data_IF_189130403369
#
_entry.id   IF_189130403369
#
_cell.length_a   1.000
_cell.length_b   1.000
_cell.length_c   1.000
_cell.angle_alpha   90.00
_cell.angle_beta   90.00
_cell.angle_gamma   90.00
#
_symmetry.space_group_name_H-M   'P 1'
#
loop_
_entity.id
_entity.type
_entity.pdbx_description
1 polymer ?
#
# COMPACT_ATOMS: atom_id res chain seq x y z
N UNK A 1 18.30 -8.89 -12.63
CA UNK A 1 18.03 -8.08 -11.27
C UNK A 1 16.75 -7.20 -11.61
N UNK A 2 16.00 -6.83 -10.74
CA UNK A 2 14.89 -5.70 -10.91
C UNK A 2 15.97 -4.68 -10.34
N UNK A 3 15.44 -3.61 -10.53
CA UNK A 3 15.20 -1.89 -10.26
C UNK A 3 14.41 -1.74 -8.88
N UNK A 4 14.90 -0.74 -8.43
CA UNK A 4 13.36 -0.20 -7.03
C UNK A 4 12.28 -0.31 -8.03
N UNK A 5 11.96 0.65 -9.54
CA UNK A 5 11.06 1.06 -9.75
C UNK A 5 10.40 0.08 -10.71
N UNK A 6 11.14 -0.83 -10.76
CA UNK A 6 9.95 -2.21 -11.91
C UNK A 6 9.62 -3.15 -10.65
N UNK A 7 10.25 -3.01 -9.15
CA UNK A 7 9.42 -3.74 -8.35
C UNK A 7 7.92 -3.06 -7.77
N UNK A 8 8.34 -2.01 -7.60
CA UNK A 8 6.98 -1.48 -7.26
C UNK A 8 6.06 -1.27 -8.38
N UNK A 9 6.49 -1.73 -9.62
CA UNK A 9 5.96 -1.89 -10.84
C UNK A 9 5.12 -2.91 -10.88
N UNK A 10 5.58 -3.86 -10.47
CA UNK A 10 5.31 -5.56 -10.04
C UNK A 10 4.15 -5.22 -9.19
N UNK A 11 4.51 -5.03 -8.09
CA UNK A 11 4.05 -4.76 -6.66
C UNK A 11 2.12 -4.68 -7.17
N UNK A 12 2.17 -2.93 -7.87
CA UNK A 12 1.47 -2.14 -8.02
C UNK A 12 0.32 -3.18 -9.06
N UNK A 13 0.58 -4.20 -10.28
CA UNK A 13 0.40 -5.25 -10.97
C UNK A 13 -0.44 -6.09 -10.17
N UNK A 14 0.42 -6.66 -9.51
CA UNK A 14 -0.09 -7.62 -8.29
C UNK A 14 -1.37 -6.90 -7.29
N UNK A 15 -1.20 -5.71 -7.04
CA UNK A 15 -2.66 -5.20 -6.22
C UNK A 15 -4.00 -5.25 -7.09
N UNK A 16 -3.76 -4.95 -8.36
CA UNK A 16 -4.79 -4.93 -9.35
C UNK A 16 -5.39 -6.28 -9.67
N UNK A 17 -4.40 -7.18 -9.91
CA UNK A 17 -4.91 -8.45 -10.91
C UNK A 17 -4.90 -9.39 -9.76
N UNK A 18 -4.32 -9.63 -8.58
CA UNK A 18 -4.18 -10.93 -7.60
C UNK A 18 -5.12 -10.44 -6.32
N UNK A 19 -5.05 -9.20 -6.32
CA UNK A 19 -5.95 -8.65 -5.07
C UNK A 19 -6.90 -7.80 -5.20
N UNK A 20 -7.48 -7.21 -6.35
CA UNK A 20 -8.85 -6.73 -6.90
C UNK A 20 -8.56 -5.12 -6.40
N UNK A 21 -7.45 -4.52 -5.83
CA UNK A 21 -7.71 -3.15 -5.32
C UNK A 21 -7.63 -2.63 -6.77
N UNK A 22 -8.00 -2.12 -7.25
CA UNK A 22 -8.34 -1.48 -8.98
C UNK A 22 -8.68 0.04 -8.62
N UNK A 23 -7.86 0.94 -9.29
CA UNK A 23 -8.41 2.42 -9.66
C UNK A 23 -10.04 2.50 -9.08
N UNK A 24 -10.59 1.53 -9.79
CA UNK A 24 -12.34 2.36 -9.54
C UNK A 24 -12.91 1.58 -7.75
N UNK A 25 -12.25 0.94 -7.07
CA UNK A 25 -11.76 0.51 -5.66
C UNK A 25 -11.26 1.28 -5.09
N UNK A 26 -10.15 1.97 -5.38
CA UNK A 26 -9.59 2.87 -4.65
C UNK A 26 -9.81 4.49 -4.85
N UNK A 27 -10.74 5.07 -5.89
CA UNK A 27 -11.89 6.02 -6.11
C UNK A 27 -13.00 5.82 -5.14
N UNK A 28 -13.26 4.41 -4.72
CA UNK A 28 -14.74 4.44 -3.58
C UNK A 28 -14.33 4.64 -2.34
N UNK A 29 -13.22 4.02 -1.69
CA UNK A 29 -12.98 3.73 -1.02
C UNK A 29 -11.54 4.31 0.00
N UNK A 30 -10.66 5.05 -1.11
CA UNK A 30 -9.87 5.74 -0.62
C UNK A 30 -9.85 7.51 -0.60
N UNK A 31 -11.18 8.09 -0.28
CA UNK A 31 -10.91 9.53 -0.44
C UNK A 31 -10.10 10.57 0.32
N UNK A 32 -9.79 9.93 2.37
CA UNK A 32 -9.48 10.58 2.33
C UNK A 32 -8.04 10.28 3.16
N UNK A 33 -7.10 10.03 1.96
CA UNK A 33 -5.87 9.58 2.32
C UNK A 33 -5.12 8.53 2.60
N UNK A 34 -6.22 7.51 2.16
CA UNK A 34 -5.77 6.21 3.29
C UNK A 34 -4.39 5.52 2.94
N UNK A 35 -4.46 5.45 1.25
CA UNK A 35 -3.26 4.79 0.17
C UNK A 35 -1.72 5.58 1.21
N UNK A 36 -2.06 6.96 1.20
CA UNK A 36 -0.99 7.47 1.25
C UNK A 36 -0.19 7.71 2.94
N UNK A 37 -1.10 7.57 3.50
CA UNK A 37 -1.10 6.87 4.86
C UNK A 37 -0.39 5.83 5.33
N UNK A 38 -1.45 4.89 4.25
CA UNK A 38 -0.73 3.24 4.23
C UNK A 38 0.71 3.25 4.61
N UNK A 39 0.77 4.33 3.13
CA UNK A 39 1.88 3.99 2.41
C UNK A 39 3.44 4.63 3.88
N UNK A 40 3.13 5.97 4.33
CA UNK A 40 3.66 6.17 5.31
C UNK A 40 4.18 5.54 6.25
N UNK A 41 3.24 4.71 7.08
CA UNK A 41 3.01 3.64 7.91
C UNK A 41 4.10 2.46 7.63
N UNK A 42 3.92 2.03 6.51
CA UNK A 42 5.20 1.66 6.30
C UNK A 42 6.70 1.56 6.07
N UNK A 43 6.72 2.60 5.93
CA UNK A 43 7.84 3.33 5.83
C UNK A 43 8.92 3.46 7.37
N UNK A 44 8.00 3.26 8.32
CA UNK A 44 8.55 3.64 9.61
C UNK A 44 9.02 2.28 9.83
N UNK A 45 10.23 1.83 10.49
CA UNK A 45 10.46 0.50 11.30
C UNK A 45 9.01 0.36 12.43
N UNK A 46 9.04 -0.86 12.28
CA UNK A 46 7.52 -0.60 13.48
C UNK A 46 8.81 -1.39 14.82
N UNK A 47 9.03 -0.50 15.58
CA UNK A 47 9.33 -1.04 16.79
C UNK A 47 8.08 -1.42 17.37
N UNK A 48 8.40 -2.91 17.71
CA UNK A 48 6.98 -3.93 18.13
C UNK A 48 6.11 -3.66 19.52
N UNK A 49 6.42 -2.31 20.33
CA UNK A 49 5.35 -1.73 20.97
C UNK A 49 4.16 -0.73 19.98
N UNK A 50 4.39 -0.79 19.14
CA UNK A 50 3.36 0.18 18.39
C UNK A 50 2.97 -0.79 17.18
N UNK A 51 1.86 -1.75 17.53
CA UNK A 51 0.79 -2.02 16.83
C UNK A 51 0.41 -0.85 15.82
N UNK A 52 0.72 -0.09 14.66
CA UNK A 52 0.01 0.42 13.82
C UNK A 52 -0.90 0.21 13.55
N UNK A 53 -2.31 0.99 13.74
CA UNK A 53 -3.61 1.35 13.09
C UNK A 53 -3.61 1.10 12.01
N UNK A 54 -4.29 0.14 10.98
CA UNK A 54 -4.58 0.11 9.59
C UNK A 54 -4.89 1.37 9.70
N UNK A 55 -4.90 2.15 8.33
CA UNK A 55 -5.69 2.80 7.52
C UNK A 55 -7.28 2.93 7.76
N UNK A 56 -8.33 3.57 7.66
CA UNK A 56 -9.42 3.42 7.88
C UNK A 56 -9.84 2.51 7.02
N UNK A 57 -11.02 1.75 7.20
CA UNK A 57 -11.67 0.78 6.42
C UNK A 57 -10.79 -0.26 5.41
N UNK A 58 -9.45 -0.36 6.06
CA UNK A 58 -8.90 -1.81 5.83
C UNK A 58 -8.92 -2.74 6.68
N UNK A 59 -8.68 -3.78 5.90
CA UNK A 59 -8.76 -5.31 6.34
C UNK A 59 -7.47 -5.20 7.68
N UNK A 60 -7.38 -6.05 8.53
CA UNK A 60 -6.77 -6.02 9.77
C UNK A 60 -6.20 -6.93 9.28
N UNK A 61 -6.23 -8.13 8.83
CA UNK A 61 -5.58 -9.25 8.67
C UNK A 61 -4.39 -9.01 7.46
N UNK A 62 -5.03 -8.31 6.80
CA UNK A 62 -4.06 -8.33 5.65
C UNK A 62 -3.24 -7.21 6.24
N UNK A 63 -3.77 -6.19 6.75
CA UNK A 63 -2.37 -4.88 6.97
C UNK A 63 -1.65 -5.84 7.81
N UNK A 64 -2.17 -6.14 9.08
CA UNK A 64 -0.78 -6.80 9.76
C UNK A 64 -0.02 -7.95 9.22
N UNK A 65 -0.51 -8.55 7.93
CA UNK A 65 0.77 -9.46 7.13
C UNK A 65 1.20 -8.28 5.86
N UNK A 66 1.07 -6.99 5.90
CA UNK A 66 1.99 -6.27 4.94
C UNK A 66 3.21 -5.26 5.90
N UNK A 67 3.00 -4.93 7.67
CA UNK A 67 3.40 -4.41 8.45
C UNK A 67 4.19 -5.66 9.27
N UNK A 68 4.01 -6.92 8.77
CA UNK A 68 4.99 -7.82 9.34
C UNK A 68 6.31 -8.64 8.18
N UNK A 69 6.13 -8.04 7.05
CA UNK A 69 7.60 -7.75 6.19
C UNK A 69 8.24 -7.46 6.25
N UNK A 70 9.72 -7.70 5.63
CA UNK A 70 10.40 -7.22 5.65
C UNK A 70 11.09 -5.84 4.96
N UNK A 71 11.68 -4.78 6.13
CA UNK A 71 11.48 -3.37 5.49
C UNK A 71 11.57 -3.21 3.90
N UNK A 72 12.86 -3.86 2.67
CA UNK A 72 12.59 -3.69 1.80
C UNK A 72 10.87 -4.19 0.84
N UNK A 73 10.60 -5.36 1.17
CA UNK A 73 9.31 -5.84 0.87
C UNK A 73 8.33 -4.74 1.05
N UNK A 74 7.84 -3.89 2.82
CA UNK A 74 7.35 -2.74 2.83
C UNK A 74 7.85 -1.28 1.86
N UNK A 75 8.67 -1.08 1.71
CA UNK A 75 9.10 -0.23 1.12
C UNK A 75 9.07 -0.20 -0.45
N UNK A 76 8.52 -1.70 -1.03
CA UNK A 76 8.54 -1.72 -2.62
C UNK A 76 6.28 -1.63 -2.48
N UNK A 77 6.11 -2.11 -1.34
CA UNK A 77 4.66 -1.88 -1.22
C UNK A 77 3.87 -0.66 -1.01
N UNK A 78 4.47 0.27 -0.48
CA UNK A 78 4.81 1.55 0.04
C UNK A 78 4.90 2.52 -1.15
N UNK A 79 5.35 1.94 -2.10
CA UNK A 79 5.20 2.62 -3.24
C UNK A 79 4.59 2.13 -4.47
N UNK A 80 4.09 0.67 -4.06
CA UNK A 80 2.77 0.98 -4.92
C UNK A 80 1.55 1.54 -4.33
N UNK A 81 1.19 1.30 -3.08
CA UNK A 81 0.38 2.25 -2.33
C UNK A 81 0.49 3.95 -3.63
N UNK A 82 1.67 4.79 -3.49
CA UNK A 82 1.81 5.92 -3.71
C UNK A 82 1.20 5.76 -5.24
N UNK A 83 1.69 5.00 -5.82
CA UNK A 83 1.54 4.95 -7.57
C UNK A 83 -0.02 4.77 -7.37
N UNK A 84 -0.90 3.89 -6.63
CA UNK A 84 -2.03 3.61 -6.63
C UNK A 84 -2.99 5.21 -6.04
N UNK A 85 -2.54 6.01 -5.09
CA UNK A 85 -3.02 7.42 -4.69
C UNK A 85 -2.72 8.28 -6.16
N UNK A 86 -1.68 8.04 -7.12
CA UNK A 86 -1.93 8.95 -7.98
C UNK A 86 -2.77 8.52 -9.23
N UNK A 87 -2.83 7.27 -9.05
CA UNK A 87 -4.23 6.58 -10.29
C UNK A 87 -5.16 6.97 -9.43
N UNK A 88 -5.68 7.24 -8.57
CA UNK A 88 -7.39 7.55 -8.32
C UNK A 88 -7.11 8.88 -8.04
N UNK A 89 -5.96 9.96 -8.10
CA UNK A 89 -6.30 11.45 -8.39
C UNK A 89 -6.52 11.52 -9.74
N UNK A 90 -5.68 10.89 -10.87
CA UNK A 90 -6.38 11.27 -11.79
C UNK A 90 -7.19 10.56 -12.76
N UNK A 91 -8.12 9.98 -11.86
CA UNK A 91 -9.35 9.28 -12.60
C UNK A 91 -10.61 10.05 -11.85
N UNK A 92 -10.30 10.38 -10.53
CA UNK A 92 -11.26 11.93 -10.31
C UNK A 92 -11.35 12.93 -10.49
#
# INVERSE_FOLDING_TARGET
MKTGIELIAQERAEQIEKHGRTIKSDVEYNSHCELSDGARLLLTGINELERVIPPHNWDREIWDKMISKPYKERLIIAGALIAAEIDRLNAA
#
